data_IF_453965165036
#
_entry.id   IF_453965165036
#
_cell.length_a   1.000
_cell.length_b   1.000
_cell.length_c   1.000
_cell.angle_alpha   90.00
_cell.angle_beta   90.00
_cell.angle_gamma   90.00
#
_symmetry.space_group_name_H-M   'P 1'
#
loop_
_entity.id
_entity.type
_entity.pdbx_description
1 polymer ?
#
# COMPACT_ATOMS: atom_id res chain seq x y z
N UNK A 1 -14.93 25.17 22.47
CA UNK A 1 -15.24 24.57 20.90
C UNK A 1 -13.81 24.38 20.52
N UNK A 2 -13.48 23.11 20.19
CA UNK A 2 -12.72 22.03 20.10
C UNK A 2 -11.84 22.23 18.87
N UNK A 3 -11.25 23.15 18.74
CA UNK A 3 -10.40 23.13 17.38
C UNK A 3 -9.25 21.59 16.76
N UNK A 4 -10.27 20.90 16.82
CA UNK A 4 -9.75 19.61 16.13
C UNK A 4 -9.03 20.48 14.75
N UNK A 5 -7.55 20.93 15.18
CA UNK A 5 -6.62 20.93 13.90
C UNK A 5 -6.17 19.10 12.87
N UNK A 6 -6.81 19.99 11.74
CA UNK A 6 -6.99 18.57 10.74
C UNK A 6 -5.25 18.13 10.67
N UNK A 7 -4.79 17.38 11.52
CA UNK A 7 -3.44 16.58 11.22
C UNK A 7 -3.66 16.03 9.84
N UNK A 8 -3.21 16.15 8.70
CA UNK A 8 -3.31 16.23 7.27
C UNK A 8 -2.66 14.67 6.64
N UNK A 9 -3.72 13.97 7.84
CA UNK A 9 -3.65 12.05 7.76
C UNK A 9 -3.35 11.92 6.15
N UNK A 10 -3.12 12.46 4.86
CA UNK A 10 -2.71 12.36 3.73
C UNK A 10 -0.88 11.52 3.57
N UNK A 11 -1.24 10.56 3.43
CA UNK A 11 0.30 9.34 2.85
C UNK A 11 0.33 9.42 1.68
N UNK A 12 1.16 9.14 0.94
CA UNK A 12 1.63 8.65 -0.67
C UNK A 12 1.66 7.35 -0.16
N UNK A 13 0.85 6.54 -1.43
CA UNK A 13 0.87 5.26 -1.04
C UNK A 13 1.89 4.54 -2.18
N UNK A 14 3.25 3.62 -1.27
CA UNK A 14 4.46 3.44 -2.10
C UNK A 14 3.98 2.17 -3.08
N UNK A 15 2.96 1.44 -3.54
CA UNK A 15 2.87 0.46 -4.40
C UNK A 15 1.75 1.36 -5.65
N UNK A 16 1.14 2.53 -5.46
CA UNK A 16 0.44 3.25 -6.76
C UNK A 16 1.45 4.45 -6.92
N UNK A 17 1.20 5.21 -5.80
CA UNK A 17 2.05 6.72 -5.94
C UNK A 17 0.84 7.56 -5.57
N UNK A 18 0.14 7.27 -5.21
CA UNK A 18 -1.42 8.24 -5.12
C UNK A 18 -1.35 8.81 -3.39
N UNK A 19 -1.61 9.76 -3.70
CA UNK A 19 -2.02 10.48 -2.10
C UNK A 19 -3.43 10.13 -1.50
N UNK A 20 -3.37 9.87 -0.70
CA UNK A 20 -4.00 8.74 0.19
C UNK A 20 -4.79 8.58 1.76
N UNK A 21 -5.59 9.10 2.61
CA UNK A 21 -5.82 8.49 4.14
C UNK A 21 -5.14 7.76 4.91
N UNK A 22 -4.12 8.50 5.49
CA UNK A 22 -2.92 7.21 5.71
C UNK A 22 -3.94 6.51 7.23
N UNK A 23 -5.20 7.23 7.49
CA UNK A 23 -5.76 6.29 7.82
C UNK A 23 -6.81 5.29 8.49
N UNK A 24 -6.73 5.10 6.85
CA UNK A 24 -7.51 3.97 6.24
C UNK A 24 -6.19 3.25 5.21
N UNK A 25 -5.31 3.52 5.32
CA UNK A 25 -4.09 2.47 4.80
C UNK A 25 -3.52 1.22 5.65
N UNK A 26 -2.89 0.27 4.79
CA UNK A 26 -2.62 -0.80 5.22
C UNK A 26 -0.96 -1.14 5.09
N UNK A 27 -0.55 -1.42 5.52
CA UNK A 27 0.86 -1.55 5.98
C UNK A 27 1.58 -2.84 5.14
N UNK A 28 2.31 -2.70 4.36
CA UNK A 28 3.23 -4.05 3.17
C UNK A 28 3.71 -4.55 3.59
N UNK A 29 3.44 -6.17 3.69
CA UNK A 29 3.88 -6.78 4.15
C UNK A 29 5.08 -7.28 4.21
N UNK A 30 6.02 -7.00 3.33
CA UNK A 30 7.49 -7.04 3.21
C UNK A 30 8.26 -5.90 3.83
N UNK A 31 8.25 -4.52 4.02
CA UNK A 31 8.47 -3.75 5.12
C UNK A 31 7.82 -2.81 5.70
N UNK A 32 6.87 -3.19 5.60
CA UNK A 32 5.88 -1.92 6.37
C UNK A 32 5.01 -0.69 6.56
N UNK A 33 5.64 -0.36 4.80
CA UNK A 33 5.94 0.62 4.23
C UNK A 33 3.86 0.78 4.09
N UNK A 34 3.59 2.18 4.14
CA UNK A 34 2.04 2.41 3.92
C UNK A 34 1.90 1.68 2.20
N UNK A 35 0.79 1.29 2.38
CA UNK A 35 -0.19 0.90 0.84
C UNK A 35 -1.59 1.50 1.43
N UNK A 36 -2.08 2.06 0.06
CA UNK A 36 -3.30 2.85 0.34
C UNK A 36 -4.54 1.57 0.37
N UNK A 37 -5.80 1.44 0.89
CA UNK A 37 -6.68 0.90 1.05
C UNK A 37 -7.14 0.07 -0.29
N UNK A 38 -7.11 1.54 -1.15
CA UNK A 38 -7.92 0.96 -3.00
C UNK A 38 -6.42 -0.14 -3.43
N UNK A 39 -5.43 -0.52 -3.15
CA UNK A 39 -4.33 -1.06 -3.51
C UNK A 39 -4.55 -2.07 -2.64
N UNK A 40 -5.09 -2.51 -1.29
CA UNK A 40 -5.00 -3.81 -0.39
C UNK A 40 -6.21 -4.34 -1.48
N UNK A 41 -7.72 -3.51 -1.60
CA UNK A 41 -9.02 -4.11 -2.11
C UNK A 41 -8.31 -4.89 -3.61
N UNK A 42 -7.65 -4.64 -4.39
CA UNK A 42 -7.27 -4.93 -5.27
C UNK A 42 -6.34 -6.32 -5.30
N UNK A 43 -5.78 -6.59 -4.15
CA UNK A 43 -4.93 -8.10 -3.74
C UNK A 43 -3.79 -7.60 -3.85
N UNK A 44 -3.14 -6.00 -3.68
CA UNK A 44 -1.79 -5.72 -3.49
C UNK A 44 -1.33 -5.37 -2.03
N UNK A 45 -1.08 -6.57 -1.26
CA UNK A 45 0.13 -6.14 0.14
C UNK A 45 1.62 -5.76 -0.04
N UNK A 46 2.03 -6.05 -0.88
CA UNK A 46 3.32 -5.44 -1.33
C UNK A 46 3.36 -4.02 -1.64
N UNK A 47 4.47 -3.48 -1.63
CA UNK A 47 4.84 -2.31 -2.15
C UNK A 47 5.65 -2.40 -3.80
N UNK A 48 5.86 -1.04 -4.74
CA UNK A 48 6.38 -1.62 -5.65
C UNK A 48 7.88 -2.10 -5.67
N UNK A 49 8.37 -1.95 -4.51
CA UNK A 49 9.84 -2.04 -4.24
C UNK A 49 9.93 -3.69 -4.06
N UNK A 50 8.99 -4.10 -3.03
CA UNK A 50 8.61 -5.54 -2.66
C UNK A 50 8.20 -6.15 -3.43
N UNK A 51 7.22 -5.83 -4.15
CA UNK A 51 6.80 -6.61 -5.67
C UNK A 51 8.29 -6.79 -6.74
N UNK A 52 9.03 -5.78 -6.88
CA UNK A 52 10.36 -5.92 -7.38
C UNK A 52 11.11 -6.79 -6.98
N UNK A 53 10.95 -7.22 -5.78
CA UNK A 53 12.24 -7.81 -4.88
C UNK A 53 11.14 -9.30 -5.04
N UNK A 54 9.93 -9.71 -4.74
CA UNK A 54 9.43 -10.57 -4.92
C UNK A 54 9.76 -11.52 -6.17
N UNK A 55 10.27 -12.87 -6.41
CA UNK A 55 10.48 -13.77 -7.49
C UNK A 55 9.24 -13.52 -7.88
N UNK A 56 9.00 -13.10 -9.12
CA UNK A 56 7.48 -13.40 -9.95
C UNK A 56 7.35 -15.02 -9.65
N UNK A 57 6.01 -14.99 -8.82
CA UNK A 57 5.07 -16.12 -9.04
C UNK A 57 4.83 -16.87 -10.08
N UNK A 58 5.71 -18.12 -9.65
CA UNK A 58 6.03 -19.27 -10.71
C UNK A 58 5.08 -19.53 -11.64
N UNK A 59 4.80 -18.85 -13.03
CA UNK A 59 3.46 -18.84 -14.07
C UNK A 59 3.30 -20.48 -13.96
N UNK A 60 1.78 -20.64 -13.24
CA UNK A 60 1.40 -21.76 -13.16
C UNK A 60 2.04 -22.58 -14.78
N UNK A 61 2.60 -23.68 -14.55
CA UNK A 61 3.32 -24.53 -15.97
C UNK A 61 2.88 -24.73 -16.03
N UNK A 62 1.19 -24.74 -17.06
CA UNK A 62 0.39 -25.09 -17.99
C UNK A 62 0.82 -26.70 -18.28
N UNK A 63 0.02 -27.86 -17.52
CA UNK A 63 0.38 -29.07 -17.54
C UNK A 63 -0.65 -29.55 -18.70
#
# INVERSE_FOLDING_TARGET
MTEQKPHTDAMVCRACGREERASEGYPCDGCGTFICLICTFRGVTLCAECQKKAPAPPRPAAS
#
